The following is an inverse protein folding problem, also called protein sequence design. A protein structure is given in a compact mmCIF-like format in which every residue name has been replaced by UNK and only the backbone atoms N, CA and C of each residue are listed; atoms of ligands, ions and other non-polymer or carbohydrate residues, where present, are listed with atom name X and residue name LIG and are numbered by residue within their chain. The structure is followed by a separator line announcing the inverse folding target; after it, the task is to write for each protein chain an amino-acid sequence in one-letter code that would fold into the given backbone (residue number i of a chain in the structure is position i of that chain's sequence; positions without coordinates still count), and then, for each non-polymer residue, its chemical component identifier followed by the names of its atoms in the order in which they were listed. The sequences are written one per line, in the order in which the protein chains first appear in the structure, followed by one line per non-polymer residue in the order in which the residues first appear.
data_IF_217861172288
#
_entry.id   IF_217861172288
#
_cell.length_a   1.000
_cell.length_b   1.000
_cell.length_c   1.000
_cell.angle_alpha   90.00
_cell.angle_beta   90.00
_cell.angle_gamma   90.00
#
_symmetry.space_group_name_H-M   'P 1'
#
loop_
_entity.id
_entity.type
_entity.pdbx_description
1 polymer ?
#
# COMPACT_ATOMS: atom_id res chain seq x y z
N UNK A 1 -38.05 20.32 19.27
CA UNK A 1 -37.40 21.04 20.47
C UNK A 1 -36.09 21.43 19.64
N UNK A 2 -35.89 22.71 19.23
CA UNK A 2 -34.65 23.07 19.09
C UNK A 2 -34.63 24.74 20.14
N UNK A 3 -32.88 24.59 20.59
CA UNK A 3 -32.79 25.74 21.38
C UNK A 3 -31.87 26.74 20.88
N UNK A 4 -32.63 27.83 20.75
CA UNK A 4 -31.59 29.16 20.48
C UNK A 4 -30.91 29.72 21.36
N UNK A 5 -29.15 30.27 20.83
CA UNK A 5 -28.89 30.77 21.63
C UNK A 5 -27.43 31.01 21.03
N UNK A 6 -26.78 31.87 20.20
CA UNK A 6 -26.89 33.07 20.49
C UNK A 6 -25.68 33.72 19.77
N UNK A 7 -25.92 35.47 19.25
CA UNK A 7 -25.11 35.91 18.39
C UNK A 7 -24.29 36.54 19.71
N UNK A 8 -23.05 37.49 18.95
CA UNK A 8 -22.37 38.38 19.45
C UNK A 8 -21.95 39.15 17.68
N UNK A 9 -22.86 40.22 17.50
CA UNK A 9 -22.16 41.01 16.24
C UNK A 9 -21.43 41.91 17.29
N UNK A 10 -20.38 41.76 16.06
CA UNK A 10 -19.19 43.02 16.76
C UNK A 10 -18.97 44.13 15.48
N UNK A 11 -19.64 45.18 15.84
CA UNK A 11 -19.71 47.03 14.84
C UNK A 11 -18.43 47.05 14.35
N UNK A 12 -18.24 47.48 13.50
CA UNK A 12 -17.03 48.81 12.89
C UNK A 12 -16.51 49.71 13.93
N UNK A 13 -15.37 50.20 13.54
CA UNK A 13 -14.61 52.13 13.78
C UNK A 13 -13.48 51.51 14.90
N UNK A 14 -12.65 51.89 14.02
CA UNK A 14 -11.40 52.25 14.86
C UNK A 14 -10.32 52.50 14.40
N UNK A 15 -10.39 53.27 13.30
CA UNK A 15 -9.07 54.09 12.98
C UNK A 15 -7.73 54.29 14.09
N UNK A 16 -6.28 54.73 13.17
CA UNK A 16 -5.38 55.25 14.44
C UNK A 16 -4.29 54.54 14.56
N UNK A 17 -3.08 54.50 14.07
CA UNK A 17 -2.10 55.59 12.97
C UNK A 17 -0.59 55.09 12.87
N UNK A 18 -0.18 55.53 12.06
CA UNK A 18 1.12 55.20 11.17
C UNK A 18 2.21 54.98 11.78
N UNK A 19 3.08 54.50 12.28
CA UNK A 19 4.47 54.17 12.67
C UNK A 19 5.40 53.82 11.83
N UNK A 20 6.10 54.67 11.48
CA UNK A 20 6.99 54.70 10.47
C UNK A 20 8.70 53.93 11.22
N UNK A 21 8.75 53.37 10.75
CA UNK A 21 10.30 52.19 11.28
C UNK A 21 11.38 52.74 10.16
N UNK A 22 12.17 52.99 11.43
CA UNK A 22 13.47 53.85 10.27
C UNK A 22 14.30 52.44 9.96
N UNK A 23 14.58 52.54 8.84
CA UNK A 23 15.95 52.02 7.80
C UNK A 23 17.40 51.93 8.44
N UNK A 24 18.09 51.44 8.39
CA UNK A 24 19.50 51.19 8.67
C UNK A 24 19.87 51.07 10.35
N UNK A 25 20.57 49.58 10.13
CA UNK A 25 22.25 49.48 10.69
C UNK A 25 22.42 47.55 10.28
N UNK A 26 22.68 47.53 9.02
CA UNK A 26 24.35 47.11 8.53
C UNK A 26 24.58 45.59 9.52
N UNK A 27 24.49 44.57 9.04
CA UNK A 27 26.25 43.82 9.50
C UNK A 27 25.97 42.02 9.49
N UNK A 28 26.29 41.58 8.56
CA UNK A 28 26.62 40.23 8.82
C UNK A 28 26.98 39.27 7.62
N UNK A 29 28.03 39.66 6.72
CA UNK A 29 28.27 38.96 5.78
C UNK A 29 28.81 37.02 5.73
N UNK A 30 28.23 35.81 4.99
CA UNK A 30 29.16 35.11 4.56
C UNK A 30 28.06 33.75 4.29
N UNK A 31 28.49 33.25 2.88
CA UNK A 31 27.39 32.03 2.17
C UNK A 31 27.83 30.82 2.80
N UNK A 32 26.79 29.85 2.71
CA UNK A 32 26.86 28.70 2.83
C UNK A 32 25.78 28.11 1.43
N UNK A 33 25.80 27.76 0.82
CA UNK A 33 25.40 27.73 -0.47
C UNK A 33 24.55 25.94 0.61
N UNK A 34 22.70 26.17 -0.33
CA UNK A 34 22.03 24.93 0.25
C UNK A 34 21.87 24.46 -1.76
N UNK A 35 23.10 23.97 -1.99
CA UNK A 35 22.63 22.94 -2.72
C UNK A 35 21.46 22.25 -2.90
N UNK A 36 21.48 21.61 -4.43
CA UNK A 36 20.55 20.97 -4.88
C UNK A 36 18.75 21.01 -4.39
N UNK A 37 17.97 21.30 -5.30
CA UNK A 37 16.86 20.73 -5.82
C UNK A 37 16.90 19.32 -6.46
N UNK A 38 16.86 18.30 -4.89
CA UNK A 38 17.11 17.12 -5.04
C UNK A 38 16.68 16.10 -4.49
N UNK A 39 14.58 16.41 -3.82
CA UNK A 39 14.03 15.21 -3.89
C UNK A 39 12.23 15.19 -4.36
N UNK A 40 12.81 15.41 -5.63
CA UNK A 40 11.81 15.17 -7.03
C UNK A 40 11.21 13.96 -6.73
N UNK A 41 10.69 12.80 -5.72
CA UNK A 41 10.15 11.70 -5.38
C UNK A 41 9.24 11.20 -4.54
N UNK A 42 8.49 12.77 -4.07
CA UNK A 42 7.27 12.22 -3.99
C UNK A 42 6.28 11.69 -5.28
N UNK A 43 6.82 10.22 -5.72
CA UNK A 43 5.76 10.06 -6.12
C UNK A 43 5.63 8.48 -6.02
N UNK A 44 4.30 7.86 -5.37
CA UNK A 44 3.51 7.87 -5.37
C UNK A 44 3.91 5.72 -5.19
N UNK A 45 3.22 5.82 -3.54
CA UNK A 45 2.59 4.20 -3.02
C UNK A 45 3.24 4.02 -1.66
N UNK A 46 2.71 3.50 -0.89
CA UNK A 46 2.60 3.16 0.17
C UNK A 46 2.85 4.49 1.31
N UNK A 47 1.60 4.41 2.05
CA UNK A 47 1.80 5.08 3.45
C UNK A 47 2.07 4.02 4.41
N UNK A 48 3.45 4.05 5.08
CA UNK A 48 3.49 3.27 5.38
C UNK A 48 3.47 3.32 6.87
N UNK A 49 2.02 2.75 7.29
CA UNK A 49 2.14 2.33 8.75
C UNK A 49 3.02 1.66 9.60
N UNK A 50 3.41 2.88 10.36
CA UNK A 50 4.67 2.49 10.82
C UNK A 50 4.94 0.79 12.04
N UNK A 51 5.05 0.10 11.25
CA UNK A 51 5.12 -1.27 11.73
C UNK A 51 4.68 -2.46 10.88
N UNK A 52 3.97 -2.13 9.52
CA UNK A 52 3.56 -2.84 8.43
C UNK A 52 4.86 -3.57 7.74
N UNK A 53 4.81 -4.72 7.08
CA UNK A 53 5.63 -5.53 5.55
C UNK A 53 5.74 -4.66 4.45
N UNK A 54 6.58 -3.36 4.04
CA UNK A 54 6.82 -2.66 2.83
C UNK A 54 6.81 -3.89 1.68
N UNK A 55 5.28 -3.77 0.58
CA UNK A 55 5.29 -4.62 -0.37
C UNK A 55 5.97 -4.24 -1.28
N UNK A 56 6.55 -4.56 -0.98
CA UNK A 56 7.70 -3.91 -2.74
C UNK A 56 8.10 -5.24 -3.92
N UNK A 57 8.18 -4.48 -5.13
CA UNK A 57 8.14 -5.75 -6.15
C UNK A 57 9.61 -6.16 -6.21
N UNK A 58 10.59 -5.95 -5.49
CA UNK A 58 11.78 -6.41 -5.16
C UNK A 58 11.83 -7.62 -4.30
N UNK A 59 10.84 -7.92 -3.31
CA UNK A 59 10.57 -9.21 -2.68
C UNK A 59 9.54 -9.86 -3.17
N UNK A 60 8.61 -9.44 -3.59
CA UNK A 60 7.23 -9.81 -3.57
C UNK A 60 6.64 -9.66 -5.26
N UNK A 61 7.97 -9.50 -5.65
CA UNK A 61 7.45 -9.42 -7.34
C UNK A 61 6.01 -8.94 -8.01
N UNK A 62 5.30 -9.64 -8.51
CA UNK A 62 4.14 -9.60 -9.03
C UNK A 62 2.94 -9.56 -8.18
N UNK A 63 3.00 -10.58 -7.02
CA UNK A 63 2.29 -10.90 -6.27
C UNK A 63 0.84 -10.31 -5.92
N UNK A 64 1.48 -9.21 -4.95
CA UNK A 64 0.22 -8.11 -4.90
C UNK A 64 -0.53 -7.16 -6.02
N UNK A 65 0.13 -7.13 -6.95
CA UNK A 65 -0.43 -6.60 -7.70
C UNK A 65 -0.83 -7.45 -9.33
N UNK A 66 -0.80 -8.88 -9.12
CA UNK A 66 -2.04 -9.49 -9.96
C UNK A 66 -2.60 -10.35 -8.90
N UNK A 67 -2.42 -10.64 -7.77
CA UNK A 67 -3.59 -11.28 -6.65
C UNK A 67 -3.30 -11.30 -5.29
N UNK A 68 -3.45 -9.60 -5.16
CA UNK A 68 -3.93 -8.61 -4.02
C UNK A 68 -5.03 -8.82 -4.03
N UNK A 69 -5.42 -8.75 -2.52
CA UNK A 69 -6.60 -7.71 -2.21
C UNK A 69 -7.87 -7.01 -2.78
N UNK A 70 -6.79 -6.16 -3.66
CA UNK A 70 -7.74 -5.01 -4.22
C UNK A 70 -7.82 -5.76 -5.75
N UNK A 71 -7.14 -7.03 -6.45
CA UNK A 71 -7.71 -7.17 -7.48
C UNK A 71 -8.88 -7.95 -7.80
N UNK A 72 -9.83 -8.11 -7.35
CA UNK A 72 -11.28 -8.37 -7.23
C UNK A 72 -11.49 -8.73 -8.92
N UNK A 73 -11.83 -7.39 -9.29
CA UNK A 73 -12.73 -7.50 -10.22
C UNK A 73 -12.07 -8.35 -11.47
N UNK A 74 -10.59 -7.79 -10.98
CA UNK A 74 -9.68 -7.60 -12.38
C UNK A 74 -9.28 -9.70 -12.76
N UNK A 75 -9.69 -10.15 -11.26
CA UNK A 75 -9.37 -11.73 -11.14
C UNK A 75 -10.95 -12.27 -11.24
N UNK A 76 -12.30 -11.97 -11.26
CA UNK A 76 -13.03 -12.69 -11.60
C UNK A 76 -13.31 -12.40 -13.21
N UNK A 77 -12.85 -11.02 -13.68
CA UNK A 77 -13.04 -11.37 -15.68
C UNK A 77 -12.06 -12.07 -16.01
N UNK A 78 -10.79 -12.19 -15.32
CA UNK A 78 -9.54 -13.20 -15.85
C UNK A 78 -9.67 -14.94 -15.78
N UNK A 79 -10.46 -14.84 -14.59
CA UNK A 79 -10.85 -16.29 -14.41
C UNK A 79 -11.91 -16.75 -15.09
N UNK A 80 -13.35 -15.88 -15.35
CA UNK A 80 -14.28 -16.05 -16.33
C UNK A 80 -13.48 -16.20 -18.15
N UNK A 81 -12.48 -14.91 -18.07
CA UNK A 81 -12.06 -15.04 -19.81
C UNK A 81 -11.07 -15.82 -20.04
N UNK A 82 -10.69 -16.58 -19.12
CA UNK A 82 -9.33 -17.59 -19.24
C UNK A 82 -9.41 -19.14 -19.25
N UNK A 83 -11.15 -18.96 -18.98
CA UNK A 83 -11.43 -20.40 -17.88
C UNK A 83 -10.85 -21.39 -17.24
N UNK A 84 -9.31 -20.20 -16.39
CA UNK A 84 -8.64 -21.07 -15.83
C UNK A 84 -8.99 -20.13 -14.14
N UNK A 85 -9.39 -21.26 -12.92
CA UNK A 85 -9.20 -20.43 -11.65
C UNK A 85 -8.24 -19.22 -11.22
N UNK A 86 -8.20 -18.44 -10.60
CA UNK A 86 -7.34 -17.32 -10.43
C UNK A 86 -7.73 -16.87 -8.85
N UNK A 87 -5.84 -17.19 -8.03
CA UNK A 87 -5.85 -17.00 -6.95
C UNK A 87 -5.93 -15.54 -6.41
N UNK A 88 -6.79 -15.51 -5.17
CA UNK A 88 -7.11 -13.80 -4.65
C UNK A 88 -6.23 -13.95 -3.17
N UNK A 89 -5.58 -13.18 -2.68
CA UNK A 89 -5.30 -12.78 -1.15
C UNK A 89 -6.52 -11.77 -0.90
N UNK A 90 -6.98 -12.01 0.12
CA UNK A 90 -7.75 -11.35 0.93
C UNK A 90 -6.74 -9.90 2.07
N UNK A 91 -5.89 -10.40 2.27
CA UNK A 91 -5.32 -9.75 3.41
C UNK A 91 -3.54 -9.63 2.97
N UNK A 92 -3.36 -8.61 2.11
CA UNK A 92 -1.28 -8.65 1.30
C UNK A 92 -0.45 -8.15 2.88
N UNK A 93 -1.23 -7.71 3.74
CA UNK A 93 0.06 -7.96 4.59
C UNK A 93 0.57 -9.33 5.18
N UNK A 94 -0.65 -10.10 5.58
CA UNK A 94 -1.13 -11.68 6.43
C UNK A 94 -0.31 -12.56 5.37
N UNK A 95 -0.49 -12.16 3.99
CA UNK A 95 0.23 -13.19 2.91
C UNK A 95 1.64 -12.58 2.87
N UNK A 96 1.96 -10.88 3.12
CA UNK A 96 3.46 -11.18 3.07
C UNK A 96 4.34 -11.70 4.04
N UNK A 97 3.49 -11.86 5.20
CA UNK A 97 4.25 -12.29 6.44
C UNK A 97 4.50 -13.77 6.28
N UNK A 98 3.13 -14.61 5.46
CA UNK A 98 3.28 -16.14 5.16
C UNK A 98 4.33 -16.74 4.20
N UNK A 99 4.74 -15.62 2.86
CA UNK A 99 5.44 -15.52 2.02
C UNK A 99 6.96 -15.17 2.55
N UNK A 100 7.40 -14.45 3.37
CA UNK A 100 8.64 -13.72 4.21
C UNK A 100 9.06 -15.49 5.14
N UNK A 101 8.29 -16.15 5.50
CA UNK A 101 8.10 -16.68 6.18
C UNK A 101 8.45 -18.20 5.79
N UNK A 102 7.91 -18.28 4.51
CA UNK A 102 8.24 -19.60 3.75
C UNK A 102 9.06 -19.80 2.56
N UNK A 103 9.19 -18.26 2.09
CA UNK A 103 10.45 -17.83 0.96
C UNK A 103 11.05 -18.92 1.00
N UNK A 104 11.96 -19.36 1.77
CA UNK A 104 13.03 -20.40 2.17
C UNK A 104 13.12 -22.16 1.75
N UNK A 105 12.12 -22.49 1.52
CA UNK A 105 11.56 -23.27 0.75
C UNK A 105 11.40 -23.63 -0.53
N UNK A 106 11.79 -22.44 -1.40
CA UNK A 106 11.58 -22.75 -2.69
C UNK A 106 13.33 -23.15 -3.06
N UNK A 107 14.12 -23.38 -2.49
CA UNK A 107 15.45 -23.51 -2.67
C UNK A 107 15.63 -24.26 -4.38
N UNK A 108 14.66 -25.69 -4.15
CA UNK A 108 14.09 -26.06 -5.15
C UNK A 108 13.43 -26.20 -6.59
N UNK A 109 13.00 -25.15 -6.74
CA UNK A 109 11.76 -23.95 -7.61
C UNK A 109 10.41 -23.98 -6.48
N UNK A 110 9.14 -23.66 -7.74
CA UNK A 110 8.08 -23.60 -7.50
C UNK A 110 7.31 -24.67 -6.46
N UNK A 111 7.40 -24.12 -5.26
CA UNK A 111 6.35 -25.05 -4.20
C UNK A 111 4.70 -24.63 -3.86
N UNK A 112 4.03 -25.68 -3.54
CA UNK A 112 2.57 -25.42 -2.63
C UNK A 112 3.26 -25.66 -1.20
N UNK A 113 2.60 -24.46 -0.65
CA UNK A 113 2.49 -24.72 0.94
C UNK A 113 0.76 -24.71 1.54
N UNK A 114 0.95 -25.82 2.03
CA UNK A 114 -0.50 -25.55 3.15
C UNK A 114 -0.73 -24.21 3.80
N UNK A 115 -1.73 -24.29 3.22
CA UNK A 115 -2.47 -22.26 4.13
C UNK A 115 -3.71 -23.42 5.55
N UNK A 116 -3.06 -22.08 6.87
CA UNK A 116 -3.55 -22.69 7.95
C UNK A 116 -5.45 -22.41 7.38
N UNK A 117 -5.88 -22.67 8.39
CA UNK A 117 -8.01 -22.87 7.96
C UNK A 117 -8.11 -21.40 8.40
N UNK A 118 -9.09 -20.64 7.96
CA UNK A 118 -9.36 -19.27 8.13
C UNK A 118 -7.98 -18.37 7.52
N UNK A 119 -6.85 -18.54 6.83
CA UNK A 119 -6.11 -17.64 5.97
C UNK A 119 -7.13 -16.62 4.93
N UNK A 120 -6.62 -15.95 5.60
CA UNK A 120 -7.33 -15.09 3.90
C UNK A 120 -6.96 -15.02 2.82
N UNK A 121 -7.37 -15.74 1.72
CA UNK A 121 -7.28 -16.01 0.75
C UNK A 121 -8.77 -17.00 0.11
N UNK A 122 -8.53 -16.97 -0.81
CA UNK A 122 -9.50 -17.57 -1.66
C UNK A 122 -9.27 -17.97 -2.81
N UNK A 123 -9.98 -18.06 -3.36
CA UNK A 123 -9.44 -19.09 -5.18
C UNK A 123 -11.34 -18.72 -6.00
N UNK A 124 -11.59 -17.71 -7.10
CA UNK A 124 -12.13 -17.51 -7.96
C UNK A 124 -11.99 -18.52 -9.50
N UNK A 125 -13.16 -19.38 -9.36
CA UNK A 125 -13.41 -20.10 -10.59
C UNK A 125 -14.10 -19.55 -11.62
N UNK A 126 -13.96 -19.82 -13.01
CA UNK A 126 -14.30 -19.61 -14.07
C UNK A 126 -15.98 -19.19 -14.21
N UNK A 127 -16.81 -20.24 -13.13
CA UNK A 127 -18.08 -20.04 -13.16
C UNK A 127 -18.63 -18.81 -12.09
N UNK A 128 -17.56 -18.20 -11.66
CA UNK A 128 -17.64 -16.88 -10.55
C UNK A 128 -17.82 -17.35 -9.02
N UNK A 129 -17.75 -18.68 -8.82
CA UNK A 129 -17.78 -18.90 -7.69
C UNK A 129 -16.56 -18.79 -6.22
N UNK A 130 -16.68 -18.64 -5.94
CA UNK A 130 -15.67 -18.19 -4.68
C UNK A 130 -15.20 -19.51 -4.02
N UNK A 131 -14.48 -19.92 -3.85
CA UNK A 131 -14.04 -21.31 -2.65
C UNK A 131 -12.68 -20.68 -1.83
N UNK A 132 -12.80 -21.54 -0.52
CA UNK A 132 -11.45 -21.29 0.19
C UNK A 132 -10.09 -21.90 -0.56
N UNK A 133 -9.34 -20.93 -0.42
CA UNK A 133 -8.20 -21.82 -0.72
C UNK A 133 -7.43 -22.41 -0.10
N UNK A 134 -6.62 -24.01 -0.31
CA UNK A 134 -6.06 -24.72 0.95
C UNK A 134 -4.32 -24.63 1.08
N UNK A 135 -3.74 -24.28 -0.43
CA UNK A 135 -2.44 -23.95 -0.87
C UNK A 135 -2.14 -22.45 -1.12
N UNK A 136 -0.89 -22.11 -0.95
CA UNK A 136 -0.19 -21.07 -1.83
C UNK A 136 1.16 -21.49 -2.10
N UNK A 137 0.73 -21.55 -3.95
CA UNK A 137 1.99 -21.63 -4.82
C UNK A 137 3.23 -20.36 -4.56
N UNK A 138 4.39 -20.69 -3.97
CA UNK A 138 5.55 -19.95 -4.04
C UNK A 138 6.39 -20.21 -5.17
N UNK A 139 6.48 -18.99 -6.11
CA UNK A 139 7.36 -19.37 -7.24
C UNK A 139 8.74 -18.65 -6.77
N UNK A 140 10.15 -18.59 -7.22
CA UNK A 140 11.04 -18.00 -6.35
C UNK A 140 11.33 -16.88 -7.22
N UNK A 141 12.32 -16.15 -6.91
CA UNK A 141 13.16 -15.03 -7.99
C UNK A 141 14.32 -14.81 -6.56
N UNK A 142 15.39 -14.63 -7.08
CA UNK A 142 16.74 -14.42 -6.34
C UNK A 142 16.95 -13.92 -5.17
N UNK A 143 16.08 -12.79 -4.47
CA UNK A 143 15.77 -12.45 -2.84
C UNK A 143 14.33 -12.69 -3.00
N UNK A 144 13.60 -13.47 -2.79
CA UNK A 144 12.06 -13.09 -2.97
C UNK A 144 11.44 -14.16 -3.64
N UNK A 145 10.08 -13.61 -4.42
CA UNK A 145 9.45 -14.41 -5.17
C UNK A 145 9.08 -13.71 -6.24
N UNK A 146 9.10 -14.20 -7.60
CA UNK A 146 8.28 -14.06 -8.93
C UNK A 146 7.00 -13.55 -9.17
N UNK A 147 6.19 -14.47 -7.99
CA UNK A 147 5.00 -14.26 -7.93
C UNK A 147 4.64 -15.61 -6.49
N UNK A 148 3.58 -14.94 -5.82
CA UNK A 148 2.87 -16.02 -4.87
C UNK A 148 1.51 -15.62 -5.65
N UNK A 149 0.33 -17.11 -5.15
CA UNK A 149 -0.89 -17.05 -5.58
C UNK A 149 -1.40 -18.44 -4.41
N UNK A 150 -2.79 -17.82 -4.36
CA UNK A 150 -3.38 -18.94 -3.38
C UNK A 150 -3.96 -19.81 -4.57
N UNK A 151 -4.33 -21.47 -4.24
CA UNK A 151 -4.69 -22.35 -5.25
C UNK A 151 -5.87 -23.37 -4.39
N UNK A 152 -5.82 -24.08 -4.93
CA UNK A 152 -6.44 -25.28 -4.46
C UNK A 152 -6.22 -26.93 -5.81
N UNK A 153 -4.83 -27.30 -5.20
CA UNK A 153 -4.15 -28.63 -5.74
C UNK A 153 -4.81 -29.83 -6.63
#
# INVERSE_FOLDING_TARGET
MRNLNGTPTATEEGVLAFGSLPLWFIGGNAGATQAEAGTKLLEQTGQVTKGGIQLTKKTFGHTFTTHGDDMTNFLINRAKGSGMAQGQFLNNQKAAQFILDNVGKTANGAVNIPIPKGFPARVIMPDGIFKAATHIRLVPSGGGVKTAYPLIP
#
